data_IF_798467145910
#
_entry.id   IF_798467145910
#
_cell.length_a   1.000
_cell.length_b   1.000
_cell.length_c   1.000
_cell.angle_alpha   90.00
_cell.angle_beta   90.00
_cell.angle_gamma   90.00
#
_symmetry.space_group_name_H-M   'P 1'
#
loop_
_entity.id
_entity.type
_entity.pdbx_description
1 polymer ?
#
# COMPACT_ATOMS: atom_id res chain seq x y z
N UNK A 1 0.06 5.66 -27.08
CA UNK A 1 -1.13 5.60 -25.96
C UNK A 1 -0.76 6.24 -24.82
N UNK A 2 -0.37 7.19 -24.17
CA UNK A 2 -0.09 7.29 -22.32
C UNK A 2 -0.70 7.01 -21.87
N UNK A 3 -0.30 5.77 -20.84
CA UNK A 3 -1.22 5.42 -19.65
C UNK A 3 -1.78 6.52 -18.80
N UNK A 4 -3.19 6.61 -18.49
CA UNK A 4 -3.78 7.82 -17.76
C UNK A 4 -3.56 7.45 -16.08
N UNK A 5 -2.44 7.61 -15.82
CA UNK A 5 -2.41 7.51 -14.50
C UNK A 5 -3.94 7.73 -13.60
N UNK A 6 -3.75 6.51 -13.12
CA UNK A 6 -5.18 5.67 -12.29
C UNK A 6 -5.40 6.53 -11.07
N UNK A 7 -5.65 7.16 -10.61
CA UNK A 7 -6.05 7.79 -9.54
C UNK A 7 -6.12 7.25 -7.90
N UNK A 8 -7.04 6.17 -8.78
CA UNK A 8 -7.42 5.04 -7.39
C UNK A 8 -5.99 4.81 -6.48
N UNK A 9 -5.80 4.45 -7.25
CA UNK A 9 -3.88 4.26 -6.52
C UNK A 9 -3.02 4.68 -5.41
N UNK A 10 -3.56 6.42 -5.70
CA UNK A 10 -3.39 7.22 -4.64
C UNK A 10 -4.23 7.44 -3.45
N UNK A 11 -5.41 6.58 -3.85
CA UNK A 11 -6.63 6.54 -2.53
C UNK A 11 -5.93 5.71 -1.69
N UNK A 12 -6.03 6.82 -0.23
CA UNK A 12 -5.46 6.09 1.27
C UNK A 12 -6.72 4.90 1.17
N UNK A 13 -5.87 3.88 1.56
CA UNK A 13 -6.40 2.58 2.14
C UNK A 13 -6.20 2.50 3.75
N UNK A 14 -7.19 2.23 4.53
CA UNK A 14 -6.56 1.91 5.71
C UNK A 14 -6.23 0.49 5.86
N UNK A 15 -5.54 0.23 6.62
CA UNK A 15 -4.76 -1.37 6.75
C UNK A 15 -5.56 -2.11 7.96
N UNK A 16 -5.91 -3.39 7.26
CA UNK A 16 -6.58 -4.07 8.41
C UNK A 16 -5.51 -4.92 9.36
N UNK A 17 -6.13 -5.18 10.58
CA UNK A 17 -5.20 -5.40 11.68
C UNK A 17 -3.88 -5.83 11.29
N UNK A 18 -4.12 -6.74 11.32
CA UNK A 18 -3.20 -7.96 10.47
C UNK A 18 -1.67 -7.42 9.34
N UNK A 19 -2.37 -6.89 8.87
CA UNK A 19 -1.42 -6.04 8.38
C UNK A 19 -0.80 -4.48 8.41
N UNK A 20 -1.39 -3.62 9.14
CA UNK A 20 -1.33 -2.76 10.39
C UNK A 20 0.21 -3.10 11.20
N UNK A 21 0.36 -4.55 11.47
CA UNK A 21 1.42 -5.40 11.82
C UNK A 21 3.02 -4.82 10.94
N UNK A 22 2.61 -5.20 9.73
CA UNK A 22 3.28 -5.26 9.08
C UNK A 22 3.95 -3.92 8.38
N UNK A 23 2.73 -2.95 7.90
CA UNK A 23 2.81 -1.60 6.91
C UNK A 23 2.52 -0.41 7.53
N UNK A 24 2.15 -0.94 9.21
CA UNK A 24 1.55 0.29 10.34
C UNK A 24 0.39 0.77 10.03
N UNK A 25 -0.48 0.87 11.28
CA UNK A 25 -1.74 1.35 11.16
C UNK A 25 -2.47 2.88 10.63
N UNK A 26 -1.52 3.60 9.68
CA UNK A 26 -1.67 5.15 9.70
C UNK A 26 -2.17 4.50 8.16
N UNK A 27 -3.64 5.07 7.29
CA UNK A 27 -3.47 5.49 6.48
C UNK A 27 -2.55 5.86 5.06
N UNK A 28 -2.56 4.99 4.19
CA UNK A 28 -1.63 4.66 3.20
C UNK A 28 -2.20 4.61 1.72
N UNK A 29 -1.11 5.39 0.86
CA UNK A 29 -1.63 4.76 -0.61
C UNK A 29 -1.60 3.12 -1.04
N UNK A 30 -1.83 2.57 -1.47
CA UNK A 30 -1.81 1.20 -2.27
C UNK A 30 -0.29 0.95 -2.67
N UNK A 31 0.40 1.94 -3.54
CA UNK A 31 1.75 1.75 -3.67
C UNK A 31 2.98 1.21 -2.65
N UNK A 32 2.49 2.53 -1.57
CA UNK A 32 3.58 2.37 -0.07
C UNK A 32 3.18 0.45 0.36
N UNK A 33 1.79 0.57 0.43
CA UNK A 33 1.11 -0.79 1.13
C UNK A 33 2.08 -2.25 0.87
N UNK A 34 2.05 -2.26 -1.18
CA UNK A 34 2.20 -3.36 -1.46
C UNK A 34 3.97 -3.10 -1.16
N UNK A 35 4.95 -1.97 -1.56
CA UNK A 35 5.92 -1.66 -1.30
C UNK A 35 6.48 -2.85 0.03
N UNK A 36 6.23 -2.11 1.29
CA UNK A 36 6.59 -2.20 2.82
C UNK A 36 6.05 -3.98 3.23
N UNK A 37 4.54 -4.49 2.15
CA UNK A 37 4.80 -6.28 2.28
C UNK A 37 5.70 -6.79 1.24
N UNK A 38 6.14 -6.35 0.35
CA UNK A 38 7.45 -7.08 -0.22
C UNK A 38 8.45 -6.84 -0.18
N UNK A 39 8.79 -5.51 1.28
CA UNK A 39 10.26 -5.75 1.99
C UNK A 39 9.93 -6.49 3.24
N UNK A 40 8.70 -7.29 3.27
CA UNK A 40 8.38 -8.31 4.56
C UNK A 40 8.67 -9.52 4.08
N UNK A 41 7.90 -9.98 2.93
CA UNK A 41 8.65 -11.16 2.25
C UNK A 41 9.65 -11.38 1.53
N UNK A 42 10.25 -10.32 1.54
CA UNK A 42 11.67 -10.94 1.21
C UNK A 42 12.84 -10.99 2.47
N UNK A 43 11.59 -10.90 3.48
CA UNK A 43 13.17 -10.43 4.23
C UNK A 43 13.43 -12.25 5.01
#
# INVERSE_FOLDING_TARGET
>A
MARKPNAAFMKPVQPDAILAAIVGSKPLPRTEMTKKLWAYIKK
#
